data_IF_692855743372
#
_entry.id   IF_692855743372
#
_cell.length_a   1.000
_cell.length_b   1.000
_cell.length_c   1.000
_cell.angle_alpha   90.00
_cell.angle_beta   90.00
_cell.angle_gamma   90.00
#
_symmetry.space_group_name_H-M   'P 1'
#
loop_
_entity.id
_entity.type
_entity.pdbx_description
1 polymer ?
#
# COMPACT_ATOMS: atom_id res chain seq x y z
N UNK A 1 -18.26 2.45 22.58
CA UNK A 1 -18.42 2.36 21.64
C UNK A 1 -17.70 1.92 20.28
N UNK A 2 -17.69 1.22 19.24
CA UNK A 2 -16.96 0.97 18.43
C UNK A 2 -17.57 1.33 16.85
N UNK A 3 -16.55 1.67 15.94
CA UNK A 3 -17.07 2.39 14.50
C UNK A 3 -15.89 2.16 13.45
N UNK A 4 -16.66 1.99 12.34
CA UNK A 4 -15.61 2.23 11.00
C UNK A 4 -15.63 3.99 10.68
N UNK A 5 -14.70 4.36 11.21
CA UNK A 5 -14.60 5.66 10.44
C UNK A 5 -14.25 5.96 9.02
N UNK A 6 -15.11 6.52 8.39
CA UNK A 6 -15.37 6.72 6.99
C UNK A 6 -13.91 7.55 6.47
N UNK A 7 -13.58 7.28 4.88
CA UNK A 7 -12.43 7.09 4.26
C UNK A 7 -12.48 8.68 3.83
N UNK A 8 -13.17 9.68 4.16
CA UNK A 8 -12.44 11.24 4.02
C UNK A 8 -12.39 11.49 5.20
N UNK A 9 -12.67 10.76 6.23
CA UNK A 9 -12.10 11.12 7.82
C UNK A 9 -10.44 11.26 7.64
N UNK A 10 -9.80 11.71 8.29
CA UNK A 10 -8.34 12.20 8.54
C UNK A 10 -7.46 10.79 8.59
N UNK A 11 -6.48 10.59 8.14
CA UNK A 11 -5.83 9.82 7.42
C UNK A 11 -4.02 9.55 8.04
N UNK A 12 -3.55 8.48 8.34
CA UNK A 12 -2.24 8.55 8.92
C UNK A 12 -1.42 8.02 7.88
N UNK A 13 -2.23 7.04 6.88
CA UNK A 13 -0.95 6.73 5.70
C UNK A 13 -2.32 6.14 5.08
N UNK A 14 -1.71 6.32 3.52
CA UNK A 14 -2.38 4.96 2.33
C UNK A 14 -1.58 3.49 2.44
N UNK A 15 -1.70 2.26 2.30
CA UNK A 15 -1.01 1.52 2.21
C UNK A 15 -1.30 1.07 0.77
N UNK A 16 -0.21 0.29 0.40
CA UNK A 16 -0.19 -0.23 -1.48
C UNK A 16 0.94 -1.64 -1.29
N UNK A 17 0.72 -2.95 -2.07
CA UNK A 17 1.15 -4.17 -2.41
C UNK A 17 1.44 -3.76 -3.60
N UNK A 18 3.08 -3.44 -3.55
CA UNK A 18 3.62 -3.26 -4.99
C UNK A 18 3.89 -4.74 -5.65
N UNK A 19 3.57 -4.10 -7.17
CA UNK A 19 4.16 -5.56 -8.24
C UNK A 19 5.19 -6.13 -8.38
N UNK A 20 5.77 -7.14 -8.44
CA UNK A 20 6.50 -7.64 -8.46
C UNK A 20 6.79 -9.15 -9.96
N UNK A 21 8.05 -9.69 -10.20
CA UNK A 21 7.65 -10.82 -11.43
C UNK A 21 7.11 -11.83 -10.59
N UNK A 22 6.81 -12.20 -9.33
CA UNK A 22 6.07 -13.21 -9.02
C UNK A 22 4.88 -13.25 -8.61
N UNK A 23 3.87 -12.27 -9.13
CA UNK A 23 2.61 -12.11 -9.41
C UNK A 23 1.99 -12.42 -11.10
N UNK A 24 0.87 -12.55 -11.17
CA UNK A 24 0.29 -12.70 -12.50
C UNK A 24 0.76 -11.67 -13.58
N UNK A 25 0.90 -10.35 -12.87
CA UNK A 25 1.74 -9.22 -13.51
C UNK A 25 3.02 -9.44 -14.12
N UNK A 26 4.01 -10.68 -13.92
CA UNK A 26 5.35 -10.78 -14.83
C UNK A 26 5.16 -10.37 -16.26
N UNK A 27 4.04 -10.73 -16.96
CA UNK A 27 4.28 -10.90 -18.85
C UNK A 27 4.11 -8.93 -18.80
N UNK A 28 3.25 -7.95 -18.25
CA UNK A 28 2.77 -6.79 -18.38
C UNK A 28 4.07 -5.80 -17.28
N UNK A 29 4.88 -6.29 -16.29
CA UNK A 29 5.15 -5.81 -15.51
C UNK A 29 5.86 -4.39 -15.41
N UNK A 30 7.06 -4.16 -16.75
CA UNK A 30 6.93 -2.79 -17.25
C UNK A 30 5.74 -1.60 -17.56
N UNK A 31 4.80 -2.48 -17.43
CA UNK A 31 3.42 -1.22 -17.82
C UNK A 31 2.76 -0.95 -16.63
N UNK A 32 2.89 -1.78 -15.37
CA UNK A 32 2.49 -1.89 -14.17
C UNK A 32 3.28 -0.78 -13.29
N UNK A 33 4.56 -1.23 -12.79
CA UNK A 33 5.24 -0.30 -12.09
C UNK A 33 5.19 1.36 -12.28
N UNK A 34 5.03 1.43 -13.74
CA UNK A 34 5.03 3.45 -13.50
C UNK A 34 3.21 4.01 -13.29
N UNK A 35 2.56 2.87 -13.08
CA UNK A 35 1.11 3.02 -12.77
C UNK A 35 1.19 3.40 -11.01
N UNK A 36 1.52 1.90 -10.70
CA UNK A 36 1.94 2.12 -8.97
C UNK A 36 2.72 3.32 -8.66
N UNK A 37 3.82 3.48 -9.40
CA UNK A 37 4.68 4.55 -9.01
C UNK A 37 4.29 6.16 -8.94
N UNK A 38 3.37 6.30 -9.91
CA UNK A 38 2.48 7.56 -10.12
C UNK A 38 1.27 7.64 -9.35
N UNK A 39 0.53 6.39 -8.87
CA UNK A 39 -0.14 6.31 -7.36
C UNK A 39 0.62 6.76 -6.22
N UNK A 40 1.40 6.53 -6.24
CA UNK A 40 2.35 6.15 -4.77
C UNK A 40 2.76 7.83 -5.07
N UNK A 41 3.29 8.46 -6.01
CA UNK A 41 3.78 9.80 -6.01
C UNK A 41 2.64 10.80 -5.68
N UNK A 42 1.15 10.33 -6.32
CA UNK A 42 0.35 11.04 -6.04
C UNK A 42 -0.22 11.46 -4.92
N UNK A 43 -0.47 10.28 -4.04
CA UNK A 43 -0.46 10.14 -2.43
C UNK A 43 0.35 10.73 -1.75
N UNK A 44 1.33 10.83 -2.05
CA UNK A 44 2.60 11.32 -0.68
C UNK A 44 2.82 12.40 -1.08
N UNK A 45 1.97 13.64 -1.83
CA UNK A 45 1.79 14.73 -1.86
C UNK A 45 0.86 15.64 -0.59
N UNK A 46 -0.14 14.27 -0.11
CA UNK A 46 -1.00 14.66 0.80
C UNK A 46 -0.96 14.12 2.07
N UNK A 47 -0.28 12.90 1.95
CA UNK A 47 0.15 11.91 3.50
C UNK A 47 0.76 10.85 3.16
N UNK A 48 1.23 10.20 4.15
CA UNK A 48 2.23 9.16 4.19
C UNK A 48 1.72 7.74 2.96
N UNK A 49 2.69 7.14 2.48
CA UNK A 49 2.11 6.12 1.82
C UNK A 49 3.35 4.93 1.75
N UNK A 50 2.32 3.80 2.31
CA UNK A 50 3.26 2.59 2.91
C UNK A 50 3.40 1.26 2.12
N UNK A 51 4.39 1.25 1.36
CA UNK A 51 4.88 0.23 0.06
C UNK A 51 5.78 -0.45 0.81
N UNK A 52 4.40 -1.93 0.63
CA UNK A 52 4.59 -3.30 0.60
C UNK A 52 5.17 -3.69 -0.18
N UNK A 53 6.58 -4.33 -0.48
CA UNK A 53 7.35 -4.59 -1.42
C UNK A 53 7.96 -6.08 -1.06
N UNK A 54 8.54 -6.80 -2.48
CA UNK A 54 9.14 -7.93 -2.28
C UNK A 54 11.28 -7.55 -2.20
N UNK A 55 11.04 -6.54 -2.90
CA UNK A 55 12.83 -5.99 -2.63
C UNK A 55 12.47 -4.33 -2.50
N UNK A 56 12.67 -3.91 -1.26
CA UNK A 56 13.25 -2.71 -1.09
C UNK A 56 14.00 -1.35 -1.68
N UNK A 57 15.27 -2.49 -2.25
CA UNK A 57 16.57 -1.78 -3.10
C UNK A 57 15.88 -1.60 -4.48
N UNK A 58 15.20 -2.58 -4.89
CA UNK A 58 15.04 -2.60 -6.47
C UNK A 58 13.74 -1.56 -6.69
N UNK A 59 12.72 -1.53 -5.57
CA UNK A 59 11.60 -0.63 -5.63
C UNK A 59 12.02 0.50 -5.55
N UNK A 60 12.84 0.88 -4.54
CA UNK A 60 13.08 2.42 -4.39
C UNK A 60 13.83 3.05 -5.74
N UNK A 61 14.67 2.12 -6.17
CA UNK A 61 15.36 2.96 -7.47
C UNK A 61 14.48 3.41 -8.87
N UNK A 62 13.04 3.01 -8.33
CA UNK A 62 11.69 3.48 -9.06
C UNK A 62 11.81 4.32 -8.92
N UNK A 63 11.97 5.31 -7.72
CA UNK A 63 11.78 6.26 -7.11
C UNK A 63 12.62 7.40 -7.13
N UNK A 64 13.41 7.25 -7.82
CA UNK A 64 15.00 7.90 -7.65
C UNK A 64 14.44 9.35 -8.55
N UNK A 65 13.96 9.60 -8.91
CA UNK A 65 13.35 11.27 -10.06
C UNK A 65 12.23 12.07 -9.39
N UNK A 66 11.93 11.49 -7.89
CA UNK A 66 10.56 11.66 -7.41
C UNK A 66 10.99 12.33 -6.01
N UNK A 67 10.78 13.86 -5.38
CA UNK A 67 10.96 14.21 -4.56
C UNK A 67 11.53 12.96 -3.03
N UNK A 68 11.88 13.16 -2.05
CA UNK A 68 11.83 12.60 -0.64
C UNK A 68 10.79 13.04 -0.23
N UNK A 69 9.81 12.26 -0.31
CA UNK A 69 8.17 12.44 -0.17
C UNK A 69 7.52 11.38 1.00
N UNK A 70 6.86 11.34 1.56
CA UNK A 70 6.21 10.64 2.66
C UNK A 70 6.10 9.08 2.11
N UNK A 71 7.14 8.73 1.70
CA UNK A 71 6.74 6.88 1.16
C UNK A 71 7.80 6.30 1.91
N UNK A 72 7.32 5.41 2.71
CA UNK A 72 7.92 4.62 3.55
C UNK A 72 7.71 2.77 2.79
N UNK A 73 8.84 2.17 2.86
CA UNK A 73 9.32 0.73 2.03
C UNK A 73 9.04 -0.63 3.06
N UNK A 74 8.60 -1.53 3.36
CA UNK A 74 8.52 -2.35 4.07
C UNK A 74 8.56 -3.96 3.14
N UNK A 75 9.48 -4.44 3.72
CA UNK A 75 9.65 -6.02 3.04
C UNK A 75 8.56 -7.17 3.33
N UNK A 76 8.13 -7.30 2.34
CA UNK A 76 7.07 -8.46 2.91
C UNK A 76 6.33 -9.20 1.48
N UNK A 77 6.41 -10.60 1.58
CA UNK A 77 6.11 -11.28 0.29
C UNK A 77 4.76 -11.39 0.35
N UNK A 78 4.36 -11.01 -1.25
CA UNK A 78 2.64 -11.08 -1.40
C UNK A 78 2.41 -11.65 -2.62
N UNK A 79 1.46 -12.72 -2.70
CA UNK A 79 0.54 -13.23 -3.60
C UNK A 79 -0.03 -12.25 -5.41
N UNK A 80 -0.29 -11.29 -4.70
CA UNK A 80 -1.31 -9.96 -5.78
C UNK A 80 -0.69 -8.60 -4.89
N UNK A 81 -1.63 -7.72 -5.96
CA UNK A 81 -1.25 -6.12 -5.50
C UNK A 81 -2.38 -5.18 -4.47
N UNK A 82 -3.63 -6.46 -3.79
CA UNK A 82 -4.53 -5.74 -3.79
C UNK A 82 -4.82 -5.19 -2.15
N UNK A 83 -4.09 -4.19 -2.02
CA UNK A 83 -4.34 -4.33 -0.48
C UNK A 83 -5.45 -3.60 0.20
N UNK A 84 -6.37 -3.45 -0.76
CA UNK A 84 -7.48 -3.35 -0.46
C UNK A 84 -8.19 -4.75 0.74
N UNK A 85 -8.21 -5.31 -0.15
CA UNK A 85 -9.07 -6.96 0.12
C UNK A 85 -8.48 -7.34 1.48
N UNK A 86 -6.98 -7.44 1.16
CA UNK A 86 -5.80 -8.15 2.13
C UNK A 86 -5.49 -7.70 3.49
N UNK A 87 -5.42 -6.08 3.14
CA UNK A 87 -5.28 -4.76 3.97
C UNK A 87 -6.13 -4.65 5.23
N UNK A 88 -5.75 -4.29 6.92
CA UNK A 88 -6.25 -4.24 7.88
C UNK A 88 -7.07 -3.21 7.94
N UNK A 89 -7.90 -3.83 8.66
CA UNK A 89 -9.27 -2.90 8.63
C UNK A 89 -9.57 -2.00 9.83
N UNK A 90 -9.15 -0.80 9.86
CA UNK A 90 -8.80 0.18 11.41
C UNK A 90 -10.42 0.23 11.77
N UNK A 91 -10.74 0.35 12.75
CA UNK A 91 -11.83 0.99 13.66
C UNK A 91 -11.70 1.42 15.07
N UNK A 92 -12.11 2.41 15.35
CA UNK A 92 -12.23 3.38 16.62
C UNK A 92 -13.09 2.06 17.35
N UNK A 93 -12.03 2.21 18.98
CA UNK A 93 -12.31 1.82 20.00
C UNK A 93 -12.25 2.32 21.42
N UNK A 94 -12.81 2.69 21.74
CA UNK A 94 -12.60 3.53 23.59
C UNK A 94 -11.78 4.64 23.25
N UNK A 95 -11.70 5.62 21.84
CA UNK A 95 -10.99 6.72 21.72
C UNK A 95 -9.53 6.35 21.56
N UNK A 96 -9.32 4.83 21.24
CA UNK A 96 -8.11 4.40 20.53
C UNK A 96 -8.31 3.60 19.09
N UNK A 97 -7.40 3.19 18.20
CA UNK A 97 -7.54 2.74 17.02
C UNK A 97 -7.07 0.96 17.05
N UNK A 98 -8.15 0.42 16.21
CA UNK A 98 -7.53 -1.08 16.09
C UNK A 98 -7.57 -1.85 15.18
N UNK A 99 -6.95 -2.33 14.32
CA UNK A 99 -6.46 -2.82 13.19
C UNK A 99 -7.05 -4.06 13.35
N UNK A 100 -8.38 -4.40 12.23
CA UNK A 100 -8.73 -5.62 12.47
C UNK A 100 -8.30 -6.61 11.09
N UNK A 101 -7.70 -7.62 11.06
CA UNK A 101 -6.91 -8.38 10.16
C UNK A 101 -7.82 -9.76 9.63
N UNK A 102 -8.80 -9.58 8.76
CA UNK A 102 -10.36 -10.54 8.58
C UNK A 102 -9.24 -11.40 7.11
N UNK A 103 -9.62 -13.12 7.32
CA UNK A 103 -8.96 -13.78 6.50
C UNK A 103 -9.41 -13.52 4.72
N UNK A 104 -8.64 -13.10 4.08
CA UNK A 104 -8.50 -12.94 2.42
C UNK A 104 -7.94 -14.45 2.08
N UNK A 105 -9.09 -14.83 1.62
CA UNK A 105 -8.96 -16.03 1.09
C UNK A 105 -8.94 -16.34 -0.83
N UNK A 106 -8.74 -15.55 -1.32
CA UNK A 106 -8.38 -14.96 -3.02
C UNK A 106 -9.74 -14.85 -3.79
N UNK A 107 -10.79 -13.92 -2.92
CA UNK A 107 -12.48 -14.42 -3.60
C UNK A 107 -12.81 -15.91 -4.02
#
# INVERSE_FOLDING_TARGET
MRRLPAEWEPQSAVQLTFPHAGTDWAPVLPLVLPCFVKIAEAISRFEPVLIVCADSGEVKKLFSGIPPANIYFVEANSNDTWARDHGGITVEVNGGHLILDIVFNGW
#
